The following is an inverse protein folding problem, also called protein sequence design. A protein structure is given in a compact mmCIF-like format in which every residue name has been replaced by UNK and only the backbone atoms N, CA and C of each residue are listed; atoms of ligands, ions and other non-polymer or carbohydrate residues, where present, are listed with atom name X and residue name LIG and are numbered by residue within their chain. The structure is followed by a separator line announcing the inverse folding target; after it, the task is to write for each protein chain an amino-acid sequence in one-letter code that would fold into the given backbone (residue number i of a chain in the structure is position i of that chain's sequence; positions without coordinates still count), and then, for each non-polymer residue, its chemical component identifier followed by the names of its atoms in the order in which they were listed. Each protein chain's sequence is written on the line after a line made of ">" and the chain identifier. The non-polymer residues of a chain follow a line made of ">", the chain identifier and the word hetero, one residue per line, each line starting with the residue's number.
data_IF_435722067087
#
_entry.id   IF_435722067087
#
_cell.length_a   1.000
_cell.length_b   1.000
_cell.length_c   1.000
_cell.angle_alpha   90.00
_cell.angle_beta   90.00
_cell.angle_gamma   90.00
#
_symmetry.space_group_name_H-M   'P 1'
#
loop_
_entity.id
_entity.type
_entity.pdbx_description
1 polymer ?
#
# COMPACT_ATOMS: atom_id res chain seq x y z
N UNK A 1 -45.77 34.13 -12.81
CA UNK A 1 -44.71 33.12 -13.25
C UNK A 1 -43.83 33.10 -12.10
N UNK A 2 -44.15 34.01 -10.95
CA UNK A 2 -42.83 33.72 -9.87
C UNK A 2 -43.38 32.59 -9.08
N UNK A 3 -44.19 32.39 -8.68
CA UNK A 3 -44.66 31.34 -7.93
C UNK A 3 -44.96 30.53 -7.67
N UNK A 4 -44.58 29.62 -8.94
CA UNK A 4 -44.20 27.90 -9.07
C UNK A 4 -42.83 27.91 -9.18
N UNK A 5 -41.63 28.92 -8.97
CA UNK A 5 -40.48 28.59 -8.83
C UNK A 5 -39.75 27.63 -7.46
N UNK A 6 -40.09 28.65 -6.22
CA UNK A 6 -40.33 28.63 -5.00
C UNK A 6 -40.06 26.80 -4.85
N UNK A 7 -40.98 26.48 -5.00
CA UNK A 7 -41.31 24.87 -4.59
C UNK A 7 -40.74 23.90 -5.39
N UNK A 8 -40.80 24.25 -6.56
CA UNK A 8 -39.22 23.43 -7.45
C UNK A 8 -37.89 23.57 -6.80
N UNK A 9 -37.25 24.45 -6.70
CA UNK A 9 -35.85 24.81 -6.03
C UNK A 9 -36.07 24.06 -4.73
N UNK A 10 -37.10 24.31 -3.80
CA UNK A 10 -37.21 23.63 -2.61
C UNK A 10 -37.21 21.99 -2.58
N UNK A 11 -37.64 21.53 -3.45
CA UNK A 11 -37.96 19.93 -3.89
C UNK A 11 -36.41 19.70 -4.37
N UNK A 12 -35.82 20.78 -4.87
CA UNK A 12 -34.60 20.25 -5.56
C UNK A 12 -33.69 20.08 -4.43
N UNK A 13 -33.63 21.10 -3.59
CA UNK A 13 -32.72 21.07 -2.21
C UNK A 13 -33.06 19.55 -1.56
N UNK A 14 -34.16 19.41 -1.30
CA UNK A 14 -34.53 18.25 -0.51
C UNK A 14 -33.82 16.37 -1.20
N UNK A 15 -33.84 16.42 -2.53
CA UNK A 15 -33.21 15.96 -3.24
C UNK A 15 -31.78 15.66 -3.13
N UNK A 16 -31.03 16.55 -2.82
CA UNK A 16 -29.48 17.11 -3.21
C UNK A 16 -29.07 16.51 -1.89
N UNK A 17 -29.82 16.10 -0.55
CA UNK A 17 -29.46 15.62 0.61
C UNK A 17 -29.62 14.03 0.56
N UNK A 18 -28.48 13.49 0.61
CA UNK A 18 -28.38 11.69 0.61
C UNK A 18 -29.35 11.39 2.19
N UNK A 19 -30.26 11.14 2.11
CA UNK A 19 -31.36 10.73 3.38
C UNK A 19 -30.57 10.05 4.07
N UNK A 20 -29.95 9.21 4.15
CA UNK A 20 -29.14 8.03 5.06
C UNK A 20 -27.93 8.59 5.49
N UNK A 21 -27.49 9.70 5.13
CA UNK A 21 -26.51 10.66 5.65
C UNK A 21 -27.22 11.29 6.83
N UNK A 22 -28.13 12.14 6.87
CA UNK A 22 -28.97 12.99 7.40
C UNK A 22 -29.19 12.41 8.54
N UNK A 23 -29.78 10.71 8.28
CA UNK A 23 -30.62 10.01 9.47
C UNK A 23 -29.57 9.38 10.53
N UNK A 24 -28.35 8.93 9.43
CA UNK A 24 -27.16 9.07 10.72
C UNK A 24 -26.21 9.95 11.54
N UNK A 25 -26.74 11.04 11.39
CA UNK A 25 -26.16 12.27 11.98
C UNK A 25 -26.56 12.30 13.13
N UNK A 26 -27.98 11.88 13.68
CA UNK A 26 -29.08 11.68 14.53
C UNK A 26 -28.87 10.69 14.89
N UNK A 27 -28.08 10.45 16.84
CA UNK A 27 -27.56 9.16 17.51
C UNK A 27 -28.47 8.16 17.67
N UNK A 28 -30.08 8.59 17.21
CA UNK A 28 -30.80 7.78 17.98
C UNK A 28 -31.25 6.58 16.67
N UNK A 29 -30.99 6.94 15.41
CA UNK A 29 -30.95 6.07 13.96
C UNK A 29 -29.94 5.39 13.49
N UNK A 30 -28.96 6.13 14.75
CA UNK A 30 -27.30 5.15 14.33
C UNK A 30 -26.88 3.62 14.87
N UNK A 31 -28.63 3.38 14.46
CA UNK A 31 -28.27 1.64 15.14
C UNK A 31 -26.91 1.17 14.01
N UNK A 32 -26.30 0.01 15.00
CA UNK A 32 -25.22 -0.23 13.99
C UNK A 32 -23.89 0.39 13.65
N UNK A 33 -23.94 1.04 13.34
CA UNK A 33 -22.44 2.43 12.87
C UNK A 33 -22.06 3.05 14.05
N UNK A 34 -22.56 2.87 14.67
CA UNK A 34 -21.84 3.69 16.56
C UNK A 34 -22.05 2.35 17.01
N UNK A 35 -21.23 1.20 17.02
CA UNK A 35 -21.65 0.32 18.32
C UNK A 35 -19.86 0.15 18.78
N UNK A 36 -20.12 -0.81 20.09
CA UNK A 36 -18.84 -1.00 20.90
C UNK A 36 -18.17 -1.89 20.57
N UNK A 37 -18.53 -2.78 19.78
CA UNK A 37 -17.77 -3.83 18.73
C UNK A 37 -16.74 -3.08 18.11
N UNK A 38 -15.40 -3.37 18.25
CA UNK A 38 -14.60 -2.88 17.26
C UNK A 38 -14.28 -3.64 15.86
N UNK A 39 -14.95 -3.13 14.68
CA UNK A 39 -14.64 -3.04 13.39
C UNK A 39 -13.71 -3.36 12.96
N UNK A 40 -13.34 -4.51 11.59
CA UNK A 40 -12.13 -4.28 11.08
C UNK A 40 -11.51 -2.86 10.96
N UNK A 41 -10.32 -2.34 10.61
CA UNK A 41 -9.96 -1.10 10.20
C UNK A 41 -10.68 0.22 10.57
N UNK A 42 -11.65 0.15 11.53
CA UNK A 42 -12.16 1.13 11.84
C UNK A 42 -11.23 2.12 13.07
N UNK A 43 -11.06 1.56 14.37
CA UNK A 43 -10.18 2.09 14.97
C UNK A 43 -9.32 0.67 16.09
N UNK A 44 -8.33 1.08 15.82
CA UNK A 44 -7.07 0.27 16.55
C UNK A 44 -7.19 0.35 18.00
N UNK A 45 -7.35 -0.41 18.72
CA UNK A 45 -7.55 -0.56 20.54
C UNK A 45 -6.12 -0.21 20.76
N UNK A 46 -5.71 1.04 21.45
CA UNK A 46 -4.58 1.05 21.51
C UNK A 46 -4.34 -0.55 22.76
N UNK A 47 -2.83 -0.74 22.73
CA UNK A 47 -2.72 -1.34 23.59
C UNK A 47 -2.26 -1.15 24.99
N UNK A 48 -3.05 -1.59 26.41
CA UNK A 48 -2.90 -1.38 27.48
C UNK A 48 -1.53 -0.85 27.73
N UNK A 49 -1.32 0.54 28.56
CA UNK A 49 0.09 0.65 29.37
C UNK A 49 0.46 0.10 29.60
N UNK A 50 1.49 0.02 29.48
CA UNK A 50 2.70 -0.98 30.20
C UNK A 50 2.99 -2.28 29.69
N UNK A 51 2.07 -2.75 28.65
CA UNK A 51 2.40 -4.25 28.09
C UNK A 51 3.56 -4.07 27.24
N UNK A 52 3.85 -5.12 27.16
CA UNK A 52 5.12 -5.16 25.91
C UNK A 52 4.54 -6.58 25.07
N UNK A 53 4.43 -6.78 23.55
CA UNK A 53 3.90 -7.48 22.62
C UNK A 53 5.21 -8.93 23.07
N UNK A 54 4.60 -9.86 22.77
CA UNK A 54 5.19 -10.75 22.87
C UNK A 54 6.70 -11.26 21.88
N UNK A 55 5.86 -10.50 20.48
CA UNK A 55 6.70 -10.57 19.42
C UNK A 55 8.09 -9.33 19.84
N UNK A 56 8.12 -8.66 20.64
CA UNK A 56 9.39 -7.31 20.99
C UNK A 56 7.66 -5.88 20.38
N UNK A 57 8.89 -5.25 20.12
CA UNK A 57 8.60 -3.56 19.88
C UNK A 57 9.38 -3.85 18.54
N UNK A 58 8.77 -3.82 17.43
CA UNK A 58 9.66 -3.83 15.95
C UNK A 58 10.20 -1.82 16.11
N UNK A 59 11.77 -1.72 15.99
CA UNK A 59 11.86 -0.41 16.03
C UNK A 59 11.03 0.36 14.68
N UNK A 60 11.04 1.46 14.77
CA UNK A 60 10.16 2.67 13.97
C UNK A 60 11.14 2.63 12.90
N UNK A 61 11.21 2.41 11.42
CA UNK A 61 12.08 2.41 10.58
C UNK A 61 11.84 4.11 9.72
N UNK A 62 13.18 4.72 10.19
CA UNK A 62 13.06 5.81 9.62
C UNK A 62 14.05 6.01 8.21
N UNK A 63 13.61 6.48 7.09
CA UNK A 63 14.46 6.31 5.41
C UNK A 63 15.85 6.61 5.62
N UNK A 64 15.58 7.96 6.52
CA UNK A 64 17.33 8.62 6.57
C UNK A 64 18.15 7.65 7.40
N UNK A 65 17.73 6.89 8.05
CA UNK A 65 18.89 5.12 8.64
C UNK A 65 18.69 4.21 7.77
N UNK A 66 17.44 3.90 6.78
CA UNK A 66 16.62 2.96 6.23
C UNK A 66 18.51 2.22 5.39
N UNK A 67 19.48 2.97 4.81
CA UNK A 67 20.38 2.76 4.23
C UNK A 67 21.16 1.89 4.91
N UNK A 68 21.45 1.96 6.31
CA UNK A 68 22.47 1.47 7.33
C UNK A 68 22.07 0.41 7.45
N UNK A 69 20.81 -0.27 7.22
CA UNK A 69 19.97 -1.65 7.37
C UNK A 69 20.91 -2.78 6.61
N UNK A 70 21.25 -3.53 7.59
CA UNK A 70 21.71 -4.59 6.77
C UNK A 70 20.54 -5.87 6.62
N UNK A 71 20.46 -6.58 5.29
CA UNK A 71 19.36 -7.38 5.53
C UNK A 71 19.71 -8.88 6.35
N UNK A 72 19.12 -9.16 7.40
CA UNK A 72 19.70 -10.01 8.27
C UNK A 72 18.98 -12.02 7.06
N UNK A 73 18.51 -11.54 6.63
CA UNK A 73 17.94 -12.72 5.46
C UNK A 73 18.67 -13.46 4.42
N UNK A 74 19.10 -14.32 4.24
CA UNK A 74 19.81 -15.08 3.08
C UNK A 74 18.93 -15.53 2.16
N UNK A 75 19.32 -15.43 0.51
CA UNK A 75 18.61 -15.22 -0.11
C UNK A 75 18.32 -16.52 -0.62
N UNK A 76 18.27 -17.43 0.16
CA UNK A 76 17.56 -18.87 -0.27
C UNK A 76 16.81 -18.92 -1.09
N UNK A 77 16.40 -20.27 -1.26
CA UNK A 77 14.85 -20.66 -2.49
C UNK A 77 14.21 -20.51 -1.22
N UNK A 78 13.82 -20.63 -0.15
CA UNK A 78 13.11 -20.47 0.74
C UNK A 78 12.28 -19.30 1.01
N UNK A 79 13.11 -18.11 1.45
CA UNK A 79 13.09 -16.75 1.49
C UNK A 79 12.65 -16.15 0.12
N UNK A 80 13.21 -16.53 -1.32
CA UNK A 80 12.74 -16.25 -1.94
C UNK A 80 11.55 -16.39 -2.64
N UNK A 81 11.19 -17.93 -2.41
CA UNK A 81 9.38 -18.24 -2.69
C UNK A 81 8.63 -17.64 -1.75
N UNK A 82 8.81 -17.43 -0.09
CA UNK A 82 8.08 -16.64 0.36
C UNK A 82 7.89 -15.31 0.01
N UNK A 83 9.42 -14.36 -0.48
CA UNK A 83 9.01 -12.99 -0.83
C UNK A 83 7.85 -13.47 -2.17
N UNK A 84 8.34 -13.99 -2.97
CA UNK A 84 7.60 -14.21 -4.24
C UNK A 84 5.66 -14.35 -3.86
N UNK A 85 5.66 -14.96 -3.03
CA UNK A 85 4.27 -15.31 -2.72
C UNK A 85 3.24 -14.19 -1.84
N UNK A 86 4.46 -12.85 -0.98
CA UNK A 86 3.67 -12.13 -0.56
C UNK A 86 4.06 -11.03 -1.52
N UNK A 87 4.95 -11.05 -2.36
CA UNK A 87 4.53 -9.92 -3.78
C UNK A 87 3.31 -9.89 -4.12
N UNK A 88 2.91 -11.22 -4.92
CA UNK A 88 2.27 -11.37 -5.14
C UNK A 88 0.75 -11.37 -5.14
N UNK A 89 0.68 -11.08 -2.98
CA UNK A 89 -0.27 -10.97 -2.56
C UNK A 89 -0.78 -9.21 -2.38
N UNK A 90 0.56 -8.77 -2.04
CA UNK A 90 0.37 -7.38 -1.76
C UNK A 90 0.85 -5.93 -2.75
N UNK A 91 1.96 -6.62 -3.61
CA UNK A 91 2.71 -5.77 -4.43
C UNK A 91 2.08 -5.57 -5.76
N UNK A 92 2.15 -6.76 -6.72
CA UNK A 92 2.25 -6.81 -7.77
C UNK A 92 0.69 -5.97 -8.18
N UNK A 93 0.06 -6.00 -7.59
CA UNK A 93 -1.34 -5.16 -8.36
C UNK A 93 -0.87 -4.16 -8.55
N UNK A 94 -0.06 -3.05 -7.86
CA UNK A 94 0.17 -1.78 -8.21
C UNK A 94 1.80 -2.17 -9.39
N UNK A 95 2.65 -3.01 -8.83
CA UNK A 95 3.87 -3.12 -9.43
C UNK A 95 4.09 -3.93 -10.58
N UNK A 96 2.98 -4.71 -10.82
CA UNK A 96 2.81 -6.09 -11.94
C UNK A 96 3.52 -6.91 -11.51
N UNK A 97 3.72 -7.79 -12.49
CA UNK A 97 4.58 -9.27 -12.47
C UNK A 97 6.10 -9.35 -12.10
N UNK A 98 6.43 -8.10 -13.19
CA UNK A 98 7.84 -8.59 -13.61
C UNK A 98 8.67 -7.10 -12.83
N UNK A 99 7.48 -6.27 -11.97
CA UNK A 99 7.89 -5.23 -11.30
C UNK A 99 8.36 -3.79 -11.81
N UNK A 100 8.18 -3.83 -12.99
CA UNK A 100 7.82 -2.86 -13.60
C UNK A 100 6.98 -1.30 -13.70
N UNK A 101 6.25 -1.81 -12.61
CA UNK A 101 4.74 -0.54 -12.44
C UNK A 101 3.89 -1.13 -13.18
N UNK A 102 3.62 -1.78 -14.12
CA UNK A 102 2.74 -1.89 -14.81
C UNK A 102 1.43 -2.90 -14.39
N UNK A 103 1.35 -2.74 -13.11
CA UNK A 103 0.26 -3.55 -12.19
C UNK A 103 -1.46 -3.31 -12.84
N UNK A 104 -1.68 -4.17 -12.58
CA UNK A 104 -3.42 -3.69 -12.67
C UNK A 104 -4.03 -2.74 -12.54
N UNK A 105 -3.61 -2.25 -11.72
CA UNK A 105 -4.33 -0.92 -11.40
C UNK A 105 -3.13 0.57 -12.08
N UNK A 106 -2.01 0.37 -12.67
CA UNK A 106 -1.20 1.36 -12.98
C UNK A 106 -1.99 2.11 -13.96
N UNK A 107 -1.80 3.43 -14.07
CA UNK A 107 -2.40 3.62 -15.38
C UNK A 107 -1.32 3.75 -16.43
N UNK A 108 0.03 2.62 -16.14
CA UNK A 108 1.34 2.42 -17.63
C UNK A 108 0.50 0.79 -17.72
N UNK A 109 -0.20 0.78 -17.19
CA UNK A 109 -0.36 -0.75 -17.48
C UNK A 109 -1.10 -1.56 -18.86
N UNK A 110 -1.06 -0.36 -20.04
CA UNK A 110 -1.42 -0.75 -21.22
C UNK A 110 -2.72 -1.17 -21.86
N UNK A 111 -3.79 -0.97 -20.47
CA UNK A 111 -5.17 -1.45 -21.07
C UNK A 111 -6.00 -0.30 -21.32
N UNK A 112 -6.97 -0.45 -21.94
CA UNK A 112 -7.89 0.87 -22.04
C UNK A 112 -9.34 0.39 -21.75
N UNK A 113 -10.04 1.22 -20.63
CA UNK A 113 -9.19 2.29 -19.99
C UNK A 113 -8.05 2.28 -19.29
N UNK A 114 -7.17 3.32 -19.16
CA UNK A 114 -6.18 2.66 -18.08
C UNK A 114 -6.52 3.08 -16.82
N UNK A 115 -5.21 2.13 -15.95
CA UNK A 115 -5.41 1.94 -14.78
C UNK A 115 -5.63 3.68 -13.41
N UNK A 116 -6.45 3.53 -12.45
CA UNK A 116 -6.44 4.88 -11.87
C UNK A 116 -4.90 5.67 -11.45
N UNK A 117 -4.34 4.80 -11.10
CA UNK A 117 -2.93 5.44 -10.18
C UNK A 117 -1.91 5.18 -11.33
N UNK A 118 -1.36 7.12 -10.97
CA UNK A 118 -0.51 7.71 -11.96
C UNK A 118 0.87 7.18 -10.83
N UNK A 119 1.89 7.27 -11.10
CA UNK A 119 3.28 7.41 -11.08
C UNK A 119 3.95 6.27 -9.88
N UNK A 120 2.89 5.05 -10.25
CA UNK A 120 4.18 3.64 -9.53
C UNK A 120 4.88 3.82 -10.36
N UNK A 121 5.94 3.15 -9.72
CA UNK A 121 7.60 3.54 -10.07
C UNK A 121 7.76 1.80 -10.30
N UNK A 122 8.59 1.69 -11.16
CA UNK A 122 9.42 0.24 -11.72
C UNK A 122 10.36 0.12 -10.79
N UNK A 123 9.86 -1.23 -10.13
CA UNK A 123 11.23 -1.28 -9.36
C UNK A 123 12.50 -2.00 -9.49
N UNK A 124 12.45 -2.19 -11.07
CA UNK A 124 13.62 -2.77 -11.48
C UNK A 124 14.10 -2.06 -12.68
N UNK A 125 13.89 -1.00 -12.35
CA UNK A 125 14.57 0.59 -13.07
C UNK A 125 16.05 0.58 -12.30
N UNK A 126 17.01 1.14 -12.83
CA UNK A 126 18.58 1.55 -12.17
C UNK A 126 18.48 2.19 -11.25
N UNK A 127 17.32 3.25 -10.88
CA UNK A 127 17.35 3.83 -10.26
C UNK A 127 16.92 3.59 -8.76
N UNK A 128 16.27 2.82 -9.11
CA UNK A 128 15.53 1.94 -7.54
C UNK A 128 16.69 0.57 -7.32
N UNK A 129 17.05 0.04 -8.94
CA UNK A 129 17.86 -1.41 -7.93
C UNK A 129 19.56 -0.89 -7.53
N UNK A 130 19.68 0.63 -7.82
CA UNK A 130 21.03 0.81 -6.70
C UNK A 130 20.55 1.13 -5.52
N UNK A 131 19.46 1.27 -5.40
CA UNK A 131 19.27 1.86 -3.51
C UNK A 131 19.35 0.44 -2.91
N UNK A 132 19.84 0.55 -1.51
CA UNK A 132 19.96 -0.60 -0.52
C UNK A 132 18.88 -1.60 -0.10
N UNK A 133 19.17 -2.68 -0.15
CA UNK A 133 18.11 -3.53 0.60
C UNK A 133 17.49 -2.85 1.80
N UNK A 134 17.62 -1.95 2.62
CA UNK A 134 17.40 -1.57 3.96
C UNK A 134 16.12 -0.28 3.08
N UNK A 135 16.56 0.52 2.11
CA UNK A 135 16.30 1.16 1.70
C UNK A 135 14.83 0.73 1.47
N UNK A 136 14.47 0.10 0.48
CA UNK A 136 13.33 -0.53 -0.02
C UNK A 136 12.57 -1.23 1.30
N UNK A 137 13.08 -2.22 2.09
CA UNK A 137 12.97 -2.28 3.28
C UNK A 137 11.85 -1.29 4.19
N UNK A 138 12.30 -0.18 4.38
CA UNK A 138 11.89 1.18 4.83
C UNK A 138 10.45 1.70 4.02
N UNK A 139 11.06 1.56 2.74
CA UNK A 139 9.65 2.00 1.98
C UNK A 139 8.34 1.02 2.12
N UNK A 140 8.19 0.32 2.02
CA UNK A 140 7.74 -1.47 2.60
C UNK A 140 6.94 -0.64 3.55
N UNK A 141 7.43 -0.73 4.80
CA UNK A 141 7.35 -0.39 6.23
C UNK A 141 6.52 1.01 6.54
N UNK A 142 6.91 1.80 6.05
CA UNK A 142 6.53 3.42 5.85
C UNK A 142 5.59 3.95 4.80
N UNK A 143 5.50 3.30 4.07
CA UNK A 143 4.99 3.66 2.35
C UNK A 143 5.72 5.08 2.00
N UNK A 144 6.44 5.36 2.43
CA UNK A 144 7.51 6.64 2.37
C UNK A 144 8.03 6.43 0.89
N UNK A 145 8.21 7.45 -0.03
CA UNK A 145 9.08 7.06 -1.14
C UNK A 145 10.02 8.18 -1.63
N UNK A 146 10.97 8.66 -1.02
CA UNK A 146 11.65 9.76 -1.41
C UNK A 146 11.03 11.15 0.03
N UNK A 147 10.36 10.91 0.81
CA UNK A 147 9.98 11.35 2.03
C UNK A 147 8.67 11.74 1.64
N UNK A 148 7.82 11.20 0.48
CA UNK A 148 6.26 11.26 0.57
C UNK A 148 5.83 10.17 0.13
N UNK A 149 4.40 9.91 1.27
CA UNK A 149 3.38 8.90 1.57
C UNK A 149 2.61 8.59 0.10
N UNK A 150 3.80 8.10 -1.19
CA UNK A 150 3.06 8.08 -2.33
C UNK A 150 2.43 6.23 -2.06
N UNK A 151 3.00 5.44 -1.82
CA UNK A 151 2.52 3.61 -1.19
C UNK A 151 1.72 3.23 -0.27
N UNK A 152 0.77 2.73 0.08
CA UNK A 152 0.45 2.31 1.06
C UNK A 152 1.19 1.82 2.03
N UNK A 153 0.78 1.79 3.31
CA UNK A 153 1.83 1.13 4.86
C UNK A 153 2.03 -0.10 4.33
N UNK A 154 2.41 -1.05 4.43
CA UNK A 154 2.55 -2.53 4.72
C UNK A 154 3.14 -3.16 5.73
N UNK A 155 3.90 -1.94 6.70
CA UNK A 155 4.24 -2.34 8.06
C UNK A 155 3.62 -2.48 9.08
N UNK A 156 2.22 -2.70 8.85
CA UNK A 156 1.29 -3.44 9.49
C UNK A 156 0.69 -5.05 9.07
N UNK A 157 1.04 -5.61 8.14
CA UNK A 157 0.56 -6.68 7.29
C UNK A 157 1.53 -7.19 7.30
N UNK A 158 3.10 -7.32 7.05
CA UNK A 158 4.22 -7.88 6.62
C UNK A 158 4.82 -7.55 7.90
N UNK A 159 5.73 -8.53 8.62
CA UNK A 159 5.96 -8.46 10.12
C UNK A 159 6.98 -9.18 9.62
N UNK A 160 8.78 -9.04 10.70
CA UNK A 160 9.71 -9.59 11.36
C UNK A 160 10.34 -10.06 9.48
N UNK A 161 10.64 -11.27 9.52
CA UNK A 161 11.70 -11.44 8.16
C UNK A 161 10.94 -11.42 7.10
N UNK A 162 9.35 -11.49 6.79
CA UNK A 162 8.41 -11.70 5.77
C UNK A 162 8.67 -10.31 4.95
N UNK A 163 8.83 -8.76 5.07
CA UNK A 163 9.25 -7.62 4.93
C UNK A 163 10.69 -7.77 4.15
N UNK A 164 12.15 -8.53 4.33
CA UNK A 164 12.99 -8.75 4.36
C UNK A 164 12.94 -10.05 2.88
N UNK A 165 11.97 -11.11 3.34
CA UNK A 165 11.72 -12.20 2.30
C UNK A 165 11.29 -11.13 0.74
N UNK A 166 10.57 -10.15 0.96
CA UNK A 166 10.40 -9.00 -0.61
C UNK A 166 10.88 -8.89 -0.93
N UNK A 167 11.88 -7.93 -0.03
CA UNK A 167 13.72 -7.76 -0.23
C UNK A 167 14.13 -8.85 -1.26
N UNK A 168 14.63 -9.90 -1.03
CA UNK A 168 14.92 -10.71 -1.53
C UNK A 168 14.33 -10.54 -3.01
N UNK A 169 12.99 -11.22 -3.44
CA UNK A 169 12.32 -11.23 -4.22
C UNK A 169 12.31 -10.01 -4.93
N UNK A 170 12.14 -8.85 -5.02
CA UNK A 170 12.86 -7.78 -5.93
C UNK A 170 13.99 -8.09 -6.18
N UNK A 171 14.60 -8.10 -5.30
CA UNK A 171 16.51 -8.35 -6.06
C UNK A 171 16.41 -9.40 -7.06
N UNK A 172 15.80 -10.42 -7.12
CA UNK A 172 15.34 -11.37 -7.96
C UNK A 172 14.94 -11.07 -9.17
N UNK A 173 14.18 -10.16 -9.02
CA UNK A 173 13.05 -9.59 -10.58
C UNK A 173 14.43 -8.41 -10.80
N UNK A 174 15.00 -7.87 -10.47
CA UNK A 174 16.29 -6.96 -10.69
C UNK A 174 17.23 -7.60 -11.49
N UNK A 175 17.29 -8.71 -11.15
CA UNK A 175 18.65 -9.37 -11.63
C UNK A 175 17.99 -10.20 -12.78
N UNK A 176 16.86 -10.51 -13.31
CA UNK A 176 15.97 -11.45 -14.25
C UNK A 176 16.29 -9.87 -15.27
N UNK A 177 15.76 -8.75 -15.22
CA UNK A 177 15.16 -7.61 -15.44
C UNK A 177 16.77 -7.59 -16.02
N UNK A 178 17.54 -7.59 -15.67
CA UNK A 178 19.40 -6.85 -15.74
C UNK A 178 19.79 -8.23 -17.21
N UNK A 179 19.17 -9.52 -16.89
CA UNK A 179 20.00 -10.28 -17.81
C UNK A 179 18.63 -10.83 -18.91
N UNK A 180 17.95 -9.99 -18.83
CA UNK A 180 16.60 -9.89 -20.25
C UNK A 180 17.10 -8.68 -21.08
N UNK A 181 17.75 -7.92 -20.95
CA UNK A 181 18.02 -6.29 -20.82
C UNK A 181 19.21 -6.73 -21.65
N UNK A 182 20.38 -7.31 -21.28
CA UNK A 182 21.57 -7.75 -22.02
C UNK A 182 21.58 -8.39 -23.40
N UNK A 183 20.61 -9.18 -23.49
CA UNK A 183 20.01 -10.14 -24.81
C UNK A 183 19.86 -9.44 -25.97
N UNK A 184 19.69 -8.02 -25.75
CA UNK A 184 18.89 -7.62 -26.63
C UNK A 184 19.80 -6.29 -27.96
N UNK A 185 21.07 -6.41 -27.24
CA UNK A 185 22.18 -5.92 -27.71
C UNK A 185 23.53 -6.16 -28.23
N UNK A 186 23.12 -7.43 -28.67
CA UNK A 186 24.54 -8.52 -29.19
C UNK A 186 23.64 -9.19 -30.91
#
# INVERSE_FOLDING_TARGET
>A
MRRCALPLVALGILTACNPDEVVHRVGWFATMRHQRSIKPYARPIPPVAGTVPVTGVEPSVNLQMADRLANPRTRTSESINRGRFLYETYCLVCHGVAGRGDGPISATNGQTPPGPFFGIRSLVNDTIARRTDGYIYAVIVSGQVMGRGLMPVYGDKLRGNDRWDVVNYVRTLQAQARSSGGRGER
#
